data_IF_847178217518
#
_entry.id   IF_847178217518
#
_cell.length_a   1.000
_cell.length_b   1.000
_cell.length_c   1.000
_cell.angle_alpha   90.00
_cell.angle_beta   90.00
_cell.angle_gamma   90.00
#
_symmetry.space_group_name_H-M   'P 1'
#
loop_
_entity.id
_entity.type
_entity.pdbx_description
1 polymer ?
#
# COMPACT_ATOMS: atom_id res chain seq x y z
N UNK A 1 39.18 -0.53 5.74
CA UNK A 1 38.93 -0.10 6.99
C UNK A 1 37.77 1.21 7.41
N UNK A 2 37.96 2.32 6.14
CA UNK A 2 36.61 3.37 6.18
C UNK A 2 35.21 2.71 6.21
N UNK A 3 35.63 2.04 4.61
CA UNK A 3 34.62 1.35 4.50
C UNK A 3 33.35 0.22 5.18
N UNK A 4 34.17 -0.34 5.70
CA UNK A 4 33.73 -1.59 6.87
C UNK A 4 32.79 -0.55 8.18
N UNK A 5 33.27 0.19 8.81
CA UNK A 5 32.53 0.86 9.68
C UNK A 5 31.46 1.98 9.33
N UNK A 6 31.54 2.03 8.13
CA UNK A 6 29.62 2.74 7.56
C UNK A 6 29.00 1.90 7.13
N UNK A 7 29.06 0.71 7.05
CA UNK A 7 28.28 -0.56 7.08
C UNK A 7 28.03 -1.26 8.43
N UNK A 8 28.64 -0.77 9.78
CA UNK A 8 28.42 -0.81 11.05
C UNK A 8 27.40 -0.34 11.52
N UNK A 9 27.30 0.73 11.59
CA UNK A 9 25.88 1.75 11.64
C UNK A 9 24.38 1.04 11.33
N UNK A 10 24.09 0.07 10.12
CA UNK A 10 23.17 0.26 9.38
C UNK A 10 22.37 -1.35 9.75
N UNK A 11 22.80 -2.06 11.10
CA UNK A 11 22.85 -3.38 11.94
C UNK A 11 22.32 -3.24 12.96
N UNK A 12 21.58 -1.65 13.60
CA UNK A 12 20.95 -2.38 14.73
C UNK A 12 19.92 -3.50 14.71
N UNK A 13 20.21 -4.78 15.51
CA UNK A 13 18.88 -5.82 15.41
C UNK A 13 17.90 -5.41 16.40
N UNK A 14 17.00 -4.28 15.79
CA UNK A 14 16.20 -4.32 17.39
C UNK A 14 14.68 -4.15 16.59
N UNK A 15 14.43 -4.26 15.34
CA UNK A 15 13.05 -4.32 15.14
C UNK A 15 12.12 -4.90 15.56
N UNK A 16 11.95 -5.79 16.15
CA UNK A 16 11.58 -7.16 16.81
C UNK A 16 9.94 -6.70 16.60
N UNK A 17 9.20 -7.17 15.50
CA UNK A 17 7.78 -7.71 15.18
C UNK A 17 7.51 -8.80 16.00
N UNK A 18 6.20 -8.30 16.86
CA UNK A 18 5.39 -9.11 17.66
C UNK A 18 4.51 -9.72 17.07
N UNK A 19 4.48 -11.43 17.20
CA UNK A 19 3.26 -12.08 16.39
C UNK A 19 1.88 -11.65 16.34
N UNK A 20 1.49 -10.87 17.35
CA UNK A 20 0.78 -10.28 17.35
C UNK A 20 0.32 -8.86 16.04
N UNK A 21 1.32 -8.20 15.96
CA UNK A 21 1.53 -7.58 15.04
C UNK A 21 1.63 -7.86 13.76
N UNK A 22 2.54 -8.93 13.18
CA UNK A 22 2.44 -9.67 12.24
C UNK A 22 1.30 -10.38 11.96
N UNK A 23 0.62 -10.66 12.88
CA UNK A 23 -1.09 -11.63 12.81
C UNK A 23 -2.16 -10.53 12.43
N UNK A 24 -1.98 -9.00 13.12
CA UNK A 24 -3.13 -8.22 12.31
C UNK A 24 -2.28 -7.57 11.16
N UNK A 25 -1.56 -7.42 10.57
CA UNK A 25 -0.79 -7.56 9.30
C UNK A 25 -1.30 -8.21 8.14
N UNK A 26 -1.70 -9.28 8.53
CA UNK A 26 -1.96 -10.61 7.65
C UNK A 26 -3.42 -10.66 7.52
N UNK A 27 -4.13 -10.22 9.12
CA UNK A 27 -5.71 -10.06 8.73
C UNK A 27 -5.82 -8.96 8.17
N UNK A 28 -5.17 -8.06 7.84
CA UNK A 28 -5.44 -6.46 7.03
C UNK A 28 -5.19 -6.83 5.88
N UNK A 29 -4.42 -7.74 5.37
CA UNK A 29 -3.87 -7.73 4.11
C UNK A 29 -5.12 -8.65 3.17
N UNK A 30 -5.39 -9.80 4.27
CA UNK A 30 -6.57 -10.73 3.68
C UNK A 30 -7.80 -10.01 3.73
N UNK A 31 -8.23 -8.95 4.68
CA UNK A 31 -9.21 -7.64 4.64
C UNK A 31 -9.55 -6.92 3.81
N UNK A 32 -8.49 -6.51 3.26
CA UNK A 32 -8.74 -5.12 2.39
C UNK A 32 -8.99 -5.67 0.71
N UNK A 33 -10.22 -4.80 0.54
CA UNK A 33 -11.08 -4.96 -0.61
C UNK A 33 -11.06 -3.55 -1.58
N UNK A 34 -11.64 -2.72 -0.97
CA UNK A 34 -11.28 -1.34 -1.81
C UNK A 34 -9.87 -0.68 -1.57
N UNK A 35 -9.45 -0.23 -2.50
CA UNK A 35 -8.46 0.91 -2.01
C UNK A 35 -9.02 1.95 -2.69
N UNK A 36 -8.86 3.54 -1.75
CA UNK A 36 -8.83 4.54 -2.33
C UNK A 36 -7.82 5.01 -2.30
N UNK A 37 -6.97 5.87 -3.14
CA UNK A 37 -5.94 6.91 -3.22
C UNK A 37 -7.05 8.54 -3.48
N UNK A 38 -6.60 9.64 -2.45
CA UNK A 38 -6.61 10.71 -2.75
C UNK A 38 -5.68 11.50 -3.25
N UNK A 39 -6.01 12.25 -4.00
CA UNK A 39 -4.10 12.89 -4.20
C UNK A 39 -4.49 14.28 -4.05
N UNK A 40 -4.22 14.74 -2.31
CA UNK A 40 -4.62 16.17 -1.88
C UNK A 40 -3.34 16.86 -2.50
N UNK A 41 -2.34 16.52 -3.15
CA UNK A 41 -1.73 17.79 -3.51
C UNK A 41 -0.53 17.39 -4.44
N UNK A 42 -0.25 17.76 -5.78
CA UNK A 42 0.67 17.91 -7.04
C UNK A 42 -0.14 17.19 -8.04
N UNK A 43 0.11 17.20 -9.28
CA UNK A 43 -0.40 16.56 -10.51
C UNK A 43 0.85 15.90 -10.99
N UNK A 44 0.32 15.08 -12.62
CA UNK A 44 1.38 14.52 -13.27
C UNK A 44 1.79 13.30 -12.65
N UNK A 45 1.52 12.47 -11.67
CA UNK A 45 1.88 11.34 -11.05
C UNK A 45 1.40 10.17 -12.14
N UNK A 46 1.88 8.78 -12.06
CA UNK A 46 1.29 7.61 -13.15
C UNK A 46 0.67 6.93 -12.10
N UNK A 47 -0.61 6.55 -12.12
CA UNK A 47 -0.92 5.25 -11.28
C UNK A 47 -0.82 4.10 -12.68
N UNK A 48 -0.68 2.82 -12.38
CA UNK A 48 -1.34 1.76 -12.86
C UNK A 48 -1.57 1.28 -11.75
N UNK A 49 -2.97 0.40 -12.74
CA UNK A 49 -3.27 -0.78 -12.22
C UNK A 49 -3.09 -2.32 -13.00
N UNK A 50 -2.66 -3.14 -12.22
CA UNK A 50 -1.69 -4.65 -12.56
C UNK A 50 -3.31 -5.71 -11.90
N UNK A 51 -4.08 -5.85 -13.21
CA UNK A 51 -4.94 -7.21 -12.61
C UNK A 51 -4.91 -8.02 -12.49
N UNK A 52 -4.89 -8.99 -11.89
CA UNK A 52 -4.65 -10.84 -11.14
C UNK A 52 -5.11 -11.43 -12.35
N UNK A 53 -6.20 -11.25 -12.97
CA UNK A 53 -6.31 -12.32 -13.57
C UNK A 53 -5.83 -12.16 -14.87
N UNK A 54 -5.77 -13.39 -15.51
CA UNK A 54 -4.93 -13.49 -16.91
C UNK A 54 -6.01 -13.06 -18.01
N UNK A 55 -5.55 -12.18 -19.00
CA UNK A 55 -6.78 -11.67 -20.41
C UNK A 55 -7.11 -10.34 -19.76
N UNK A 56 -6.66 -9.60 -18.58
CA UNK A 56 -7.47 -8.02 -18.43
C UNK A 56 -6.12 -7.29 -18.88
N UNK A 57 -6.22 -6.04 -19.60
CA UNK A 57 -5.65 -5.27 -19.33
C UNK A 57 -5.29 -4.36 -18.40
N UNK A 58 -3.78 -3.64 -18.36
CA UNK A 58 -3.83 -2.55 -17.10
C UNK A 58 -4.26 -1.24 -17.39
N UNK A 59 -4.69 -0.71 -16.72
CA UNK A 59 -5.38 0.31 -16.75
C UNK A 59 -4.24 1.35 -16.29
N UNK A 60 -3.77 2.31 -16.89
CA UNK A 60 -2.82 3.78 -16.53
C UNK A 60 -3.62 4.70 -16.40
N UNK A 61 -3.47 5.45 -15.34
CA UNK A 61 -4.39 6.57 -15.04
C UNK A 61 -3.07 7.61 -14.65
N UNK A 62 -3.77 9.47 -15.33
CA UNK A 62 -2.65 10.13 -14.81
C UNK A 62 -2.89 10.80 -13.79
N UNK A 63 -2.71 10.89 -12.16
CA UNK A 63 -2.82 11.38 -11.47
C UNK A 63 -3.07 12.88 -11.45
N UNK A 64 -4.16 13.19 -10.87
CA UNK A 64 -4.44 14.83 -10.69
C UNK A 64 -4.75 14.51 -9.25
N UNK A 65 -4.22 16.31 -8.82
CA UNK A 65 -4.52 17.44 -8.14
C UNK A 65 -6.39 17.20 -7.39
N UNK A 66 -6.58 16.72 -6.17
CA UNK A 66 -8.09 16.66 -5.71
C UNK A 66 -9.02 15.39 -6.51
N UNK A 67 -8.32 14.65 -7.40
CA UNK A 67 -8.64 13.42 -7.53
C UNK A 67 -8.89 12.10 -6.62
N UNK A 68 -10.06 11.45 -6.60
CA UNK A 68 -9.82 10.36 -5.78
C UNK A 68 -10.35 9.19 -7.03
N UNK A 69 -9.02 8.20 -6.69
CA UNK A 69 -9.73 6.77 -7.66
C UNK A 69 -9.75 5.41 -6.55
N UNK A 70 -10.81 5.03 -6.81
CA UNK A 70 -11.16 3.79 -6.47
C UNK A 70 -11.31 2.77 -7.34
N UNK A 71 -10.94 1.35 -6.57
CA UNK A 71 -10.63 0.19 -7.13
C UNK A 71 -10.62 -1.17 -6.01
N UNK A 72 -10.83 -2.46 -6.45
CA UNK A 72 -10.49 -3.38 -6.23
C UNK A 72 -9.42 -3.88 -5.81
N UNK A 73 -8.68 -3.58 -4.77
CA UNK A 73 -7.87 -3.78 -4.71
C UNK A 73 -7.15 -5.11 -4.42
N UNK A 74 -8.21 -6.12 -4.25
CA UNK A 74 -8.60 -7.54 -4.46
C UNK A 74 -8.20 -7.94 -5.53
N UNK A 75 -8.89 -7.61 -6.82
CA UNK A 75 -9.08 -7.72 -7.99
C UNK A 75 -7.69 -7.44 -8.92
N UNK A 76 -6.87 -6.54 -8.42
CA UNK A 76 -5.47 -5.62 -9.17
C UNK A 76 -4.54 -5.16 -7.69
N UNK A 77 -3.16 -5.30 -8.49
CA UNK A 77 -2.55 -4.88 -7.65
C UNK A 77 -2.01 -3.19 -8.43
N UNK A 78 -1.51 -2.29 -7.80
CA UNK A 78 -1.07 -1.10 -8.30
C UNK A 78 0.77 -0.51 -8.30
N UNK A 79 0.76 0.37 -9.20
CA UNK A 79 2.35 0.91 -9.26
C UNK A 79 1.62 2.27 -8.71
N UNK A 80 2.34 3.04 -8.09
CA UNK A 80 2.20 4.47 -7.87
C UNK A 80 3.74 5.11 -8.24
N UNK A 81 4.15 5.59 -8.96
CA UNK A 81 5.10 6.81 -9.66
C UNK A 81 4.99 8.22 -9.60
N UNK A 82 4.85 9.06 -8.13
CA UNK A 82 4.63 10.07 -8.06
C UNK A 82 5.58 11.16 -9.28
N UNK A 83 5.31 12.58 -9.60
CA UNK A 83 6.04 13.63 -10.27
C UNK A 83 6.46 14.52 -9.52
N UNK A 84 7.37 15.38 -8.91
CA UNK A 84 7.27 16.07 -8.43
C UNK A 84 7.50 15.85 -6.76
N UNK A 85 6.39 17.11 -6.57
CA UNK A 85 6.23 16.75 -5.10
C UNK A 85 4.50 16.94 -5.07
N UNK A 86 4.35 15.52 -4.65
CA UNK A 86 3.04 14.60 -4.46
C UNK A 86 2.40 14.14 -3.10
N UNK A 87 1.32 14.72 -3.15
CA UNK A 87 0.67 14.15 -1.58
C UNK A 87 -0.45 13.28 -1.78
N UNK A 88 -0.11 11.35 -1.62
CA UNK A 88 -1.34 11.03 -1.67
C UNK A 88 -2.13 10.47 0.03
N UNK A 89 -3.18 10.89 -0.49
CA UNK A 89 -3.98 10.09 1.76
C UNK A 89 -4.57 8.85 1.10
N UNK A 90 -3.99 7.30 1.56
CA UNK A 90 -4.66 5.92 1.13
C UNK A 90 -5.55 5.71 2.29
N UNK A 91 -6.75 4.79 1.93
CA UNK A 91 -7.50 4.19 2.87
C UNK A 91 -7.52 3.03 1.70
N UNK A 92 -8.41 1.68 2.28
CA UNK A 92 -9.37 0.93 2.15
C UNK A 92 -10.19 0.59 3.36
N UNK A 93 -11.44 -0.04 2.30
CA UNK A 93 -12.77 -0.45 2.85
C UNK A 93 -12.30 -2.19 3.25
N UNK A 94 -12.14 -2.59 3.90
CA UNK A 94 -12.20 -3.71 4.79
C UNK A 94 -13.44 -4.74 4.87
N UNK A 95 -13.19 -5.85 4.44
CA UNK A 95 -14.45 -6.93 4.70
C UNK A 95 -14.60 -7.03 6.34
N UNK A 96 -15.82 -7.52 6.77
CA UNK A 96 -16.18 -7.99 8.17
C UNK A 96 -15.12 -8.94 8.78
N UNK A 97 -14.59 -9.16 9.86
CA UNK A 97 -13.80 -9.83 10.05
C UNK A 97 -14.58 -11.16 10.67
N UNK A 98 -13.23 -12.06 10.23
CA UNK A 98 -13.65 -14.10 10.49
C UNK A 98 -12.90 -14.14 11.60
N UNK A 99 -13.36 -15.44 12.17
CA UNK A 99 -13.03 -16.21 13.45
C UNK A 99 -11.62 -16.62 13.49
N UNK A 100 -10.68 -16.22 14.16
CA UNK A 100 -9.25 -15.93 14.11
C UNK A 100 -8.46 -14.84 13.19
N UNK A 101 -9.71 -14.02 13.07
CA UNK A 101 -8.62 -12.39 12.32
C UNK A 101 -8.42 -11.69 13.83
N UNK A 102 -7.28 -11.42 13.91
CA UNK A 102 -7.30 -9.81 14.94
C UNK A 102 -6.59 -8.96 14.35
N UNK A 103 -7.31 -7.96 15.05
CA UNK A 103 -6.77 -6.39 15.05
C UNK A 103 -8.20 -5.59 14.51
N UNK A 104 -8.00 -4.19 14.27
CA UNK A 104 -9.11 -3.03 14.04
C UNK A 104 -10.26 -3.51 14.65
N UNK A 105 -10.15 -3.90 15.74
CA UNK A 105 -11.78 -3.59 16.90
C UNK A 105 -12.23 -2.13 16.58
N UNK A 106 -13.38 -2.29 15.94
CA UNK A 106 -13.85 -1.01 15.91
C UNK A 106 -14.98 -0.96 17.76
#
# INVERSE_FOLDING_TARGET
>A
KEEEELLEDFWEPTFKITAEEMQAHLSFKHRRKICMMYFAQGSGGKLTLHPIYQGWEEVHLQCQENQIIVFRHDLCNYTYQPEGKQLCVQAWLLRAPQAGEVGIHS
#
